data_IF_386816263897
#
_entry.id   IF_386816263897
#
_cell.length_a   1.000
_cell.length_b   1.000
_cell.length_c   1.000
_cell.angle_alpha   90.00
_cell.angle_beta   90.00
_cell.angle_gamma   90.00
#
_symmetry.space_group_name_H-M   'P 1'
#
loop_
_entity.id
_entity.type
_entity.pdbx_description
1 polymer ?
#
# COMPACT_ATOMS: atom_id res chain seq x y z
N UNK A 1 0.91 0.03 -5.54
CA UNK A 1 1.24 -0.60 -7.26
C UNK A 1 0.20 -1.62 -7.62
N UNK A 2 0.52 -1.67 -9.02
CA UNK A 2 -0.92 -2.83 -9.32
C UNK A 2 0.61 -3.57 -10.32
N UNK A 3 -0.01 -5.20 -9.58
CA UNK A 3 0.63 -6.19 -9.80
C UNK A 3 -0.02 -6.92 -10.78
N UNK A 4 0.09 -7.28 -11.96
CA UNK A 4 -0.60 -7.90 -12.88
C UNK A 4 0.50 -9.63 -13.60
N UNK A 5 -0.13 -10.31 -12.89
CA UNK A 5 0.25 -11.41 -14.07
C UNK A 5 -0.24 -11.94 -15.13
N UNK A 6 0.42 -12.57 -16.31
CA UNK A 6 0.56 -13.32 -17.26
C UNK A 6 0.59 -14.70 -17.47
N UNK A 7 -0.46 -15.87 -17.30
CA UNK A 7 -0.26 -16.92 -17.54
C UNK A 7 -0.57 -17.40 -18.93
N UNK A 8 -0.92 -18.57 -19.07
CA UNK A 8 -1.54 -19.53 -20.19
C UNK A 8 -2.49 -20.51 -19.56
N UNK A 9 -4.10 -20.01 -20.77
CA UNK A 9 -5.18 -20.65 -20.37
C UNK A 9 -5.03 -22.60 -20.60
N UNK A 10 -5.55 -22.99 -20.18
CA UNK A 10 -5.41 -24.24 -20.13
C UNK A 10 -6.88 -24.80 -19.91
N UNK A 11 -7.42 -26.18 -20.31
CA UNK A 11 -8.42 -26.90 -19.91
C UNK A 11 -8.63 -27.58 -18.63
N UNK A 12 -8.44 -26.77 -17.25
CA UNK A 12 -8.11 -27.78 -16.27
C UNK A 12 -8.82 -29.08 -15.65
N UNK A 13 -9.37 -29.81 -16.42
CA UNK A 13 -9.93 -30.92 -16.40
C UNK A 13 -9.17 -31.81 -17.51
N UNK A 14 -8.53 -31.43 -18.80
CA UNK A 14 -7.87 -32.51 -19.76
C UNK A 14 -6.82 -32.36 -19.85
N UNK A 15 -6.35 -30.80 -19.84
CA UNK A 15 -4.90 -30.71 -20.12
C UNK A 15 -4.13 -29.50 -19.32
N UNK A 16 -4.38 -29.67 -17.87
CA UNK A 16 -4.05 -28.80 -16.80
C UNK A 16 -1.99 -28.27 -17.26
N UNK A 17 -2.03 -29.61 -17.49
CA UNK A 17 -0.19 -29.30 -17.73
C UNK A 17 0.41 -28.17 -18.95
N UNK A 18 -0.55 -28.01 -19.74
CA UNK A 18 -0.10 -26.71 -20.59
C UNK A 18 -0.47 -25.47 -20.55
N UNK A 19 -0.73 -25.44 -19.38
CA UNK A 19 -1.56 -23.94 -18.69
C UNK A 19 -0.88 -23.61 -17.60
N UNK A 20 -0.92 -22.14 -17.50
CA UNK A 20 0.19 -21.50 -16.22
C UNK A 20 -0.84 -21.12 -15.49
N UNK A 21 -1.25 -20.65 -14.45
CA UNK A 21 -2.20 -20.45 -13.62
C UNK A 21 -1.41 -19.21 -13.44
N UNK A 22 -2.42 -17.63 -13.55
CA UNK A 22 -1.71 -16.52 -12.95
C UNK A 22 -2.31 -16.51 -11.52
N UNK A 23 -3.09 -16.97 -11.14
CA UNK A 23 -3.51 -17.28 -9.78
C UNK A 23 -3.14 -17.98 -8.70
N UNK A 24 -2.34 -18.69 -9.78
CA UNK A 24 -1.20 -19.61 -8.77
C UNK A 24 -0.08 -18.27 -8.06
N UNK A 25 0.28 -18.06 -8.83
CA UNK A 25 1.54 -16.49 -8.55
C UNK A 25 0.43 -15.53 -7.67
N UNK A 26 -0.38 -15.30 -7.66
CA UNK A 26 -0.74 -14.23 -6.94
C UNK A 26 -1.29 -14.58 -5.57
N UNK A 27 -1.42 -16.17 -5.35
CA UNK A 27 -1.23 -16.75 -4.05
C UNK A 27 0.25 -16.84 -3.74
N UNK A 28 1.12 -17.01 -4.32
CA UNK A 28 2.72 -16.90 -3.86
C UNK A 28 2.71 -15.21 -3.56
N UNK A 29 2.40 -14.50 -3.78
CA UNK A 29 2.28 -12.86 -3.87
C UNK A 29 2.20 -12.80 -2.36
N UNK A 30 0.85 -13.49 -2.35
CA UNK A 30 0.42 -13.20 -0.63
C UNK A 30 0.75 -13.73 -0.02
N UNK A 31 1.26 -14.69 -0.34
CA UNK A 31 1.92 -15.55 1.13
C UNK A 31 3.55 -15.10 1.14
N UNK A 32 4.00 -14.88 0.55
CA UNK A 32 5.65 -13.93 0.14
C UNK A 32 5.29 -12.24 1.20
N UNK A 33 4.45 -11.91 0.79
CA UNK A 33 3.78 -10.41 1.83
C UNK A 33 3.59 -11.13 2.93
N UNK A 34 3.22 -11.95 3.33
CA UNK A 34 2.67 -12.52 5.02
C UNK A 34 3.68 -12.75 5.54
N UNK A 35 4.86 -13.30 4.97
CA UNK A 35 5.89 -14.00 5.57
C UNK A 35 6.74 -12.86 5.60
N UNK A 36 7.23 -11.65 4.52
CA UNK A 36 7.74 -10.24 5.14
C UNK A 36 7.05 -9.65 6.12
N UNK A 37 5.79 -9.46 6.28
CA UNK A 37 5.43 -8.91 7.91
C UNK A 37 5.83 -8.66 8.64
N UNK A 38 6.77 -10.09 8.96
CA UNK A 38 7.30 -10.34 10.44
C UNK A 38 8.47 -9.82 10.48
N UNK A 39 9.12 -9.18 9.24
CA UNK A 39 10.36 -8.81 9.01
C UNK A 39 10.49 -7.02 9.18
N UNK A 40 9.02 -6.33 9.02
CA UNK A 40 9.28 -5.19 8.82
C UNK A 40 9.28 -4.26 9.99
N UNK A 41 9.77 -2.99 10.18
CA UNK A 41 9.67 -1.76 11.11
C UNK A 41 8.13 -1.75 11.57
N UNK A 42 8.29 -1.27 13.08
CA UNK A 42 7.30 -0.55 13.46
C UNK A 42 6.56 0.09 12.51
N UNK A 43 5.47 0.40 12.40
CA UNK A 43 4.30 0.86 11.87
C UNK A 43 4.37 1.15 10.27
N UNK A 44 4.95 -0.10 9.84
CA UNK A 44 4.55 -0.16 8.55
C UNK A 44 3.28 -0.92 7.81
N UNK A 45 2.85 -0.94 7.30
CA UNK A 45 1.58 -1.68 6.51
C UNK A 45 1.74 -2.27 5.36
N UNK A 46 1.51 -3.02 4.86
CA UNK A 46 1.41 -3.86 3.88
C UNK A 46 -0.03 -4.28 3.50
N UNK A 47 -0.63 -3.95 2.38
CA UNK A 47 -2.16 -4.45 2.11
C UNK A 47 -2.29 -4.52 1.07
N UNK A 48 -3.34 -5.46 0.74
CA UNK A 48 -3.33 -5.79 -0.99
C UNK A 48 -4.65 -6.72 -0.99
N UNK A 49 -4.97 -6.21 -2.33
CA UNK A 49 -6.58 -6.95 -2.82
C UNK A 49 -6.47 -7.85 -4.29
N UNK A 50 -6.90 -8.89 -4.50
CA UNK A 50 -7.54 -9.15 -5.44
C UNK A 50 -8.31 -8.57 -6.58
N UNK A 51 -8.10 -7.89 -8.07
CA UNK A 51 -9.21 -7.26 -8.26
C UNK A 51 -9.62 -7.45 -9.51
N UNK A 52 -8.57 -9.06 -10.34
CA UNK A 52 -8.69 -10.03 -10.83
C UNK A 52 -8.45 -11.42 -10.88
N UNK A 53 -8.91 -12.36 -11.08
CA UNK A 53 -8.49 -13.77 -11.20
C UNK A 53 -9.57 -15.01 -11.49
N UNK A 54 -9.51 -14.65 -13.27
CA UNK A 54 -10.35 -16.08 -13.35
C UNK A 54 -11.69 -15.76 -13.63
N UNK A 55 -12.20 -16.39 -14.26
CA UNK A 55 -13.61 -16.53 -14.43
C UNK A 55 -14.53 -17.61 -14.63
N UNK A 56 -13.55 -18.77 -14.82
CA UNK A 56 -14.64 -20.22 -14.84
C UNK A 56 -13.87 -21.19 -14.43
N UNK A 57 -13.95 -22.19 -13.06
CA UNK A 57 -13.84 -23.07 -12.37
C UNK A 57 -12.96 -24.15 -13.51
N UNK A 58 -13.36 -24.07 -14.56
CA UNK A 58 -12.88 -25.33 -15.57
C UNK A 58 -11.55 -25.16 -16.75
N UNK A 59 -11.30 -23.54 -16.01
CA UNK A 59 -10.31 -22.83 -17.18
C UNK A 59 -8.89 -22.79 -16.26
N UNK A 60 -7.85 -22.61 -16.16
CA UNK A 60 -6.79 -22.40 -16.01
C UNK A 60 -6.37 -20.99 -16.08
N UNK A 61 -6.80 -20.00 -15.30
CA UNK A 61 -6.61 -18.52 -15.38
C UNK A 61 -5.24 -17.91 -16.06
N UNK A 62 -5.61 -17.08 -16.70
CA UNK A 62 -3.94 -16.80 -17.28
C UNK A 62 -4.25 -15.25 -17.51
N UNK A 63 -4.98 -15.04 -16.78
CA UNK A 63 -4.76 -13.29 -16.13
C UNK A 63 -4.78 -13.21 -14.53
N UNK A 64 -4.09 -12.52 -14.13
CA UNK A 64 -4.68 -12.05 -12.59
C UNK A 64 -4.32 -10.86 -11.94
N UNK A 65 -4.90 -9.88 -11.57
CA UNK A 65 -4.61 -8.53 -10.80
C UNK A 65 -4.86 -8.12 -9.54
N UNK A 66 -3.36 -7.79 -8.86
CA UNK A 66 -3.65 -7.61 -7.29
C UNK A 66 -3.55 -5.79 -7.39
N UNK A 67 -3.82 -5.56 -6.31
CA UNK A 67 -3.44 -4.14 -5.70
C UNK A 67 -2.65 -3.95 -4.79
N UNK A 68 -1.58 -3.25 -4.49
CA UNK A 68 -0.92 -3.63 -3.36
C UNK A 68 -0.13 -2.28 -2.59
N UNK A 69 -0.48 -2.16 -1.22
CA UNK A 69 -0.31 -0.36 -1.05
C UNK A 69 0.63 -0.91 0.38
N UNK A 70 1.75 0.09 0.14
CA UNK A 70 2.57 0.15 1.38
C UNK A 70 2.67 1.49 2.26
N UNK A 71 2.59 1.23 3.02
CA UNK A 71 2.93 2.49 4.29
C UNK A 71 4.25 2.57 4.92
N UNK A 72 4.62 3.60 5.45
CA UNK A 72 5.70 3.70 6.35
C UNK A 72 6.12 5.53 6.65
N UNK A 73 6.50 5.91 7.50
CA UNK A 73 6.63 7.35 7.89
C UNK A 73 8.02 8.00 7.40
N UNK A 74 8.89 6.77 7.44
CA UNK A 74 10.14 7.03 6.43
C UNK A 74 10.06 7.01 4.89
N UNK A 75 10.21 7.79 3.86
CA UNK A 75 9.85 7.69 2.52
C UNK A 75 11.57 6.53 2.12
N UNK A 76 12.64 6.38 2.85
CA UNK A 76 14.08 5.73 2.01
C UNK A 76 13.45 4.07 2.81
N UNK A 77 13.13 4.57 3.84
CA UNK A 77 12.25 2.61 4.30
C UNK A 77 11.11 2.17 3.10
N UNK A 78 10.46 3.35 3.05
CA UNK A 78 9.32 2.72 2.35
C UNK A 78 9.76 2.41 0.73
N UNK A 79 10.69 2.95 0.44
CA UNK A 79 11.06 2.27 -1.02
C UNK A 79 11.87 1.26 -0.89
N UNK A 80 12.61 0.62 -0.15
CA UNK A 80 13.26 -0.47 0.61
C UNK A 80 12.27 -1.55 0.41
N UNK A 81 11.43 -2.01 1.16
CA UNK A 81 10.03 -2.60 1.34
C UNK A 81 9.09 -2.68 -0.15
N UNK A 82 9.01 -1.52 -0.65
CA UNK A 82 8.52 -1.24 -2.20
C UNK A 82 9.72 -2.67 -3.20
N UNK A 83 10.64 -2.27 -3.04
CA UNK A 83 11.77 -3.20 -4.12
C UNK A 83 11.59 -4.30 -3.29
N UNK A 84 11.25 -5.09 -2.17
CA UNK A 84 11.20 -6.20 -1.48
C UNK A 84 9.71 -6.41 -2.26
N UNK A 85 8.89 -5.64 -2.28
CA UNK A 85 7.49 -6.49 -2.37
C UNK A 85 7.95 -6.79 -4.25
N UNK A 86 8.53 -6.06 -5.16
CA UNK A 86 8.82 -6.10 -6.28
C UNK A 86 9.50 -7.42 -6.84
N UNK A 87 10.52 -7.62 -5.48
CA UNK A 87 11.04 -9.07 -5.78
C UNK A 87 10.54 -10.34 -5.48
N UNK A 88 9.23 -10.40 -4.70
CA UNK A 88 8.64 -11.24 -4.30
C UNK A 88 7.64 -11.04 -5.17
N UNK A 89 7.05 -10.49 -6.30
CA UNK A 89 6.01 -10.70 -7.36
C UNK A 89 6.92 -10.92 -8.65
N UNK A 90 8.45 -10.92 -8.49
CA UNK A 90 9.31 -11.71 -9.54
C UNK A 90 9.67 -13.30 -9.31
N UNK A 91 9.47 -13.07 -8.03
CA UNK A 91 9.92 -14.72 -7.33
C UNK A 91 8.44 -15.44 -7.77
N UNK A 92 7.55 -15.23 -7.38
CA UNK A 92 6.02 -15.46 -7.42
C UNK A 92 5.99 -16.09 -9.06
N UNK A 93 6.41 -15.14 -10.28
CA UNK A 93 6.31 -15.63 -11.67
C UNK A 93 7.54 -16.36 -11.89
N UNK A 94 8.12 -16.64 -11.33
CA UNK A 94 9.12 -17.36 -11.59
C UNK A 94 8.82 -18.44 -11.20
N UNK A 95 8.02 -18.98 -10.16
CA UNK A 95 7.67 -20.17 -9.36
C UNK A 95 6.66 -20.85 -10.33
N UNK A 96 6.02 -20.07 -10.67
CA UNK A 96 4.88 -20.46 -11.33
C UNK A 96 5.05 -20.35 -13.25
N UNK A 97 5.82 -19.81 -13.54
CA UNK A 97 6.17 -19.98 -14.80
C UNK A 97 5.06 -18.72 -15.68
N UNK A 98 4.84 -17.83 -14.76
CA UNK A 98 4.63 -16.93 -15.36
C UNK A 98 4.63 -15.35 -15.72
N UNK A 99 4.17 -14.30 -16.19
CA UNK A 99 5.05 -13.24 -16.61
C UNK A 99 4.43 -12.00 -15.63
N UNK A 100 5.18 -11.52 -14.74
CA UNK A 100 4.88 -10.38 -13.98
C UNK A 100 5.01 -8.69 -14.89
N UNK A 101 3.93 -8.26 -14.66
CA UNK A 101 3.92 -6.38 -14.84
C UNK A 101 3.47 -5.96 -13.85
N UNK A 102 4.51 -4.68 -13.34
CA UNK A 102 4.27 -3.91 -12.00
C UNK A 102 4.51 -2.23 -12.43
N UNK A 103 2.88 -1.53 -11.81
CA UNK A 103 2.94 -0.58 -12.66
C UNK A 103 2.78 0.48 -11.36
N UNK A 104 3.88 1.07 -10.93
CA UNK A 104 3.24 2.17 -9.68
C UNK A 104 1.54 3.09 -10.48
N UNK A 105 1.12 3.26 -9.21
CA UNK A 105 0.21 3.78 -8.96
C UNK A 105 0.04 5.46 -8.63
N UNK A 106 0.34 5.25 -7.18
CA UNK A 106 0.99 6.96 -6.72
C UNK A 106 1.70 6.68 -6.06
N UNK A 107 2.32 7.65 -5.40
CA UNK A 107 3.59 7.89 -4.71
C UNK A 107 2.77 8.94 -3.54
N UNK A 108 2.86 9.18 -2.46
CA UNK A 108 2.31 10.36 -1.38
C UNK A 108 3.39 10.42 -0.58
N UNK A 109 3.94 10.93 -0.39
CA UNK A 109 4.98 11.89 0.62
C UNK A 109 4.42 11.57 1.99
N UNK A 110 5.10 11.41 2.71
CA UNK A 110 5.17 11.57 4.36
C UNK A 110 5.01 13.04 4.52
N UNK A 111 4.22 13.36 5.79
CA UNK A 111 4.48 14.53 6.14
C UNK A 111 5.46 15.40 7.35
N UNK A 112 6.13 15.93 6.94
CA UNK A 112 7.09 16.96 7.08
C UNK A 112 6.81 18.02 7.72
N UNK A 113 6.84 18.03 9.28
CA UNK A 113 6.17 19.06 10.47
C UNK A 113 7.39 19.83 10.70
N UNK A 114 7.11 21.60 10.03
CA UNK A 114 7.83 22.41 10.85
C UNK A 114 7.37 22.72 12.64
N UNK A 115 8.72 22.31 12.82
CA UNK A 115 8.30 22.31 14.54
C UNK A 115 7.66 23.94 14.70
N UNK A 116 8.42 25.05 14.67
CA UNK A 116 8.15 26.58 14.64
C UNK A 116 6.90 27.17 14.43
N UNK A 117 6.54 26.24 13.16
CA UNK A 117 4.79 26.92 13.05
C UNK A 117 4.11 26.02 13.89
N UNK A 118 4.46 24.28 13.98
CA UNK A 118 4.13 23.67 14.41
C UNK A 118 3.81 24.63 16.29
N UNK A 119 4.71 25.02 17.08
CA UNK A 119 3.72 25.66 18.22
C UNK A 119 3.49 26.77 18.20
N UNK A 120 3.76 27.93 17.32
CA UNK A 120 2.78 28.86 16.96
C UNK A 120 1.52 28.55 16.67
N UNK A 121 1.59 27.42 15.77
CA UNK A 121 -0.30 27.25 15.89
C UNK A 121 -0.56 26.67 16.91
N UNK A 122 0.10 26.10 17.60
CA UNK A 122 -0.65 25.32 19.13
C UNK A 122 -0.82 27.14 19.88
N UNK A 123 -0.34 27.66 20.27
CA UNK A 123 -0.28 29.06 21.22
C UNK A 123 -1.43 29.51 21.02
N UNK A 124 -1.82 29.45 19.34
CA UNK A 124 -2.79 30.36 18.70
C UNK A 124 -4.30 29.18 19.00
N UNK A 125 -4.13 27.90 19.53
CA UNK A 125 -5.23 26.89 19.53
C UNK A 125 -6.10 27.06 21.06
N UNK A 126 -4.68 27.21 21.66
CA UNK A 126 -5.16 27.26 22.98
C UNK A 126 -5.65 28.13 23.39
N UNK A 127 -5.50 29.51 22.33
CA UNK A 127 -6.62 30.73 22.89
C UNK A 127 -8.49 30.29 22.45
N UNK A 128 -8.23 29.67 21.61
CA UNK A 128 -9.68 29.65 21.01
C UNK A 128 -10.32 28.25 21.46
N UNK A 129 -9.96 27.03 21.98
CA UNK A 129 -9.84 25.75 21.90
C UNK A 129 -10.75 25.72 23.16
N UNK A 130 -12.86 25.90 23.08
CA UNK A 130 -13.34 25.27 24.19
C UNK A 130 -13.36 23.90 24.78
N UNK A 131 -12.99 23.21 24.06
CA UNK A 131 -12.91 21.67 24.70
C UNK A 131 -11.52 21.24 24.42
N UNK A 132 -11.07 22.00 24.65
CA UNK A 132 -9.50 21.70 25.16
C UNK A 132 -8.64 21.24 24.08
N UNK A 133 -7.48 20.83 23.96
CA UNK A 133 -6.51 20.08 22.97
C UNK A 133 -5.90 18.84 23.13
N UNK A 134 -6.34 18.11 22.14
CA UNK A 134 -5.88 16.38 22.26
C UNK A 134 -4.38 16.56 21.71
N UNK A 135 -3.96 14.80 22.52
CA UNK A 135 -2.31 15.01 22.55
C UNK A 135 -2.40 14.64 20.79
N UNK A 136 -1.30 14.65 20.27
CA UNK A 136 -0.80 14.49 18.66
C UNK A 136 -1.00 13.16 18.68
N UNK A 137 -1.89 12.55 17.45
CA UNK A 137 -1.68 11.29 16.99
C UNK A 137 -0.72 10.70 16.70
N UNK A 138 -0.52 9.49 17.03
CA UNK A 138 0.79 8.45 16.90
C UNK A 138 0.38 8.20 15.15
N UNK A 139 -0.44 7.66 15.18
CA UNK A 139 -1.11 6.97 13.71
C UNK A 139 -0.97 8.02 12.73
N UNK A 140 -0.85 8.37 11.67
CA UNK A 140 -1.74 9.43 10.75
C UNK A 140 -1.97 8.62 9.37
N UNK A 141 -3.09 9.27 8.81
CA UNK A 141 -3.28 8.67 7.57
C UNK A 141 -2.48 9.41 6.64
N UNK A 142 -2.52 9.10 4.99
CA UNK A 142 -1.96 9.42 4.12
C UNK A 142 -2.69 10.61 3.66
N UNK A 143 -2.10 11.69 3.27
CA UNK A 143 -2.67 13.30 2.64
C UNK A 143 -1.54 13.75 1.61
N UNK A 144 -2.40 14.03 0.68
CA UNK A 144 -1.36 14.98 -0.49
C UNK A 144 -0.98 16.35 0.18
N UNK A 145 -1.15 16.21 1.44
CA UNK A 145 -0.57 17.52 1.91
C UNK A 145 1.03 17.15 2.88
N UNK A 146 1.34 15.75 2.44
CA UNK A 146 3.03 15.58 2.61
C UNK A 146 3.31 16.17 1.14
N UNK A 147 3.36 16.36 0.09
CA UNK A 147 4.01 16.70 -1.07
C UNK A 147 4.08 18.15 -0.85
N UNK A 148 3.15 18.85 0.26
CA UNK A 148 3.51 20.66 0.16
C UNK A 148 4.40 20.58 1.33
N UNK A 149 4.51 19.87 2.34
CA UNK A 149 5.50 20.09 3.04
C UNK A 149 6.79 19.32 2.97
N UNK A 150 7.09 18.66 2.03
CA UNK A 150 8.35 19.06 1.49
C UNK A 150 9.19 20.06 0.25
N UNK A 151 8.41 20.49 0.23
CA UNK A 151 8.54 22.11 -0.57
C UNK A 151 8.44 23.27 0.44
N UNK A 152 7.91 23.39 1.29
CA UNK A 152 7.55 24.78 1.80
C UNK A 152 7.37 24.29 3.50
N UNK A 153 8.04 25.27 4.50
CA UNK A 153 7.73 24.98 5.94
C UNK A 153 6.01 24.76 6.28
N UNK A 154 5.48 23.93 6.74
CA UNK A 154 4.19 23.84 6.81
C UNK A 154 3.51 22.62 8.34
N UNK A 155 2.79 23.26 8.70
CA UNK A 155 1.91 22.53 9.73
C UNK A 155 0.81 22.43 9.38
N UNK A 156 0.05 21.07 10.17
CA UNK A 156 -1.49 20.99 10.26
C UNK A 156 -1.90 21.17 11.64
N UNK A 157 -3.38 21.84 12.06
CA UNK A 157 -4.30 21.36 12.73
C UNK A 157 -5.31 20.71 12.50
N UNK A 158 -5.90 19.95 13.21
CA UNK A 158 -7.12 19.13 13.15
C UNK A 158 -8.39 19.57 14.13
N UNK A 159 -8.99 20.34 13.45
CA UNK A 159 -10.51 20.63 14.62
C UNK A 159 -11.64 19.33 14.58
N UNK A 160 -11.95 18.97 16.10
CA UNK A 160 -12.80 17.98 16.29
C UNK A 160 -13.95 19.10 15.58
N UNK A 161 -14.67 18.49 14.53
CA UNK A 161 -16.45 18.74 14.53
C UNK A 161 -17.00 18.10 15.04
N UNK A 162 -18.35 18.38 15.14
CA UNK A 162 -19.28 17.70 15.55
C UNK A 162 -19.58 16.17 14.54
N UNK A 163 -20.05 15.06 14.92
CA UNK A 163 -20.34 14.14 14.33
C UNK A 163 -21.89 13.71 13.77
N UNK A 164 -22.15 14.27 14.68
CA UNK A 164 -23.87 14.33 14.78
C UNK A 164 -24.61 14.69 13.60
N UNK A 165 -23.95 14.98 12.26
CA UNK A 165 -24.46 15.75 11.04
C UNK A 165 -23.79 15.27 9.83
N UNK A 166 -22.72 13.92 9.97
CA UNK A 166 -22.29 13.28 8.98
C UNK A 166 -22.97 11.40 8.92
#
# INVERSE_FOLDING_TARGET
MDVEFHGKTAHAGIAPYAGRSAVDAVTMLQTGLGLMRNHLKDSSRVSNIVLAGGTAVNSVPDFAKVKVEIRHSSMAYLESVEQWTREIAQAAAMATQTQVQITPVAHIYNTTINDAMGALLMECAEKFACDGIAPPRKDCGSTDFGAVTHRLPSCCLRVKLSLIHI
#
